data_IF_007927432431
#
_entry.id   IF_007927432431
#
_cell.length_a   1.000
_cell.length_b   1.000
_cell.length_c   1.000
_cell.angle_alpha   90.00
_cell.angle_beta   90.00
_cell.angle_gamma   90.00
#
_symmetry.space_group_name_H-M   'P 1'
#
loop_
_entity.id
_entity.type
_entity.pdbx_description
1 polymer ?
#
# COMPACT_ATOMS: atom_id res chain seq x y z
N UNK A 1 2.09 -8.95 15.73
CA UNK A 1 0.93 -10.19 15.33
C UNK A 1 1.82 -11.17 14.71
N UNK A 2 2.24 -12.52 15.59
CA UNK A 2 3.29 -13.44 14.89
C UNK A 2 2.21 -14.22 13.96
N UNK A 3 2.97 -15.02 12.85
CA UNK A 3 1.82 -15.99 11.84
C UNK A 3 0.97 -17.10 12.99
N UNK A 4 1.15 -17.38 13.91
CA UNK A 4 0.01 -18.38 15.16
C UNK A 4 -1.23 -17.34 15.02
N UNK A 5 -1.22 -16.02 15.72
CA UNK A 5 -1.76 -14.92 15.98
C UNK A 5 -2.81 -14.83 14.69
N UNK A 6 -2.36 -15.08 13.05
CA UNK A 6 -3.41 -14.58 12.09
C UNK A 6 -4.41 -15.09 11.63
N UNK A 7 -5.82 -14.88 11.38
CA UNK A 7 -6.80 -15.45 10.82
C UNK A 7 -7.13 -15.39 9.62
N UNK A 8 -7.47 -16.53 8.99
CA UNK A 8 -7.67 -16.58 7.31
C UNK A 8 -9.17 -15.90 7.47
N UNK A 9 -9.35 -15.18 6.73
CA UNK A 9 -10.33 -14.82 6.66
C UNK A 9 -11.01 -13.59 7.36
N UNK A 10 -10.16 -13.36 8.46
CA UNK A 10 -10.29 -11.68 9.39
C UNK A 10 -9.59 -10.90 8.72
N UNK A 11 -10.35 -9.30 8.69
CA UNK A 11 -10.12 -8.59 7.82
C UNK A 11 -9.84 -7.22 8.58
N UNK A 12 -8.17 -7.46 8.70
CA UNK A 12 -7.62 -6.40 9.52
C UNK A 12 -7.39 -4.77 9.01
N UNK A 13 -7.97 -3.96 9.74
CA UNK A 13 -7.96 -2.80 9.22
C UNK A 13 -6.27 -1.92 10.02
N UNK A 14 -6.05 -0.37 9.28
CA UNK A 14 -5.35 -0.31 10.04
C UNK A 14 -5.99 1.17 10.79
N UNK A 15 -5.12 1.44 12.08
CA UNK A 15 -6.04 2.30 12.96
C UNK A 15 -5.66 3.49 12.79
N UNK A 16 -4.42 4.02 11.82
CA UNK A 16 -4.22 5.42 11.35
C UNK A 16 -4.24 5.53 9.99
N UNK A 17 -3.94 6.33 9.43
CA UNK A 17 -3.92 7.01 8.48
C UNK A 17 -2.92 7.25 7.97
N UNK A 18 -2.42 7.57 6.59
CA UNK A 18 -1.53 8.25 5.92
C UNK A 18 -1.59 9.73 5.28
N UNK A 19 -1.04 10.74 5.77
CA UNK A 19 -1.35 11.32 4.80
C UNK A 19 -0.20 11.69 3.74
N UNK A 20 -0.18 11.82 2.02
CA UNK A 20 0.44 12.00 1.26
C UNK A 20 1.10 13.18 1.13
N UNK A 21 2.07 14.06 0.97
CA UNK A 21 2.65 14.89 0.60
C UNK A 21 3.43 14.98 -0.58
N UNK A 22 3.71 16.35 -1.04
CA UNK A 22 4.49 16.38 -2.38
C UNK A 22 5.85 16.58 -2.17
N UNK A 23 6.33 16.61 -0.90
CA UNK A 23 7.54 16.20 -0.09
C UNK A 23 7.99 15.02 -0.50
N UNK A 24 7.12 14.18 0.13
CA UNK A 24 7.35 12.37 0.07
C UNK A 24 7.14 12.23 -1.31
N UNK A 25 6.21 12.71 -2.38
CA UNK A 25 6.65 12.37 -3.51
C UNK A 25 8.11 12.38 -4.32
N UNK A 26 8.07 13.95 -4.18
CA UNK A 26 9.74 14.14 -4.56
C UNK A 26 10.82 13.66 -3.46
N UNK A 27 10.80 13.35 -2.59
CA UNK A 27 12.16 12.04 -2.14
C UNK A 27 11.97 10.92 -2.49
N UNK A 28 10.72 10.20 -2.82
CA UNK A 28 10.68 8.81 -3.49
C UNK A 28 11.01 8.71 -4.87
N UNK A 29 10.61 9.71 -5.95
CA UNK A 29 11.00 10.00 -6.89
C UNK A 29 12.73 9.96 -7.53
N UNK A 30 13.25 10.92 -6.31
CA UNK A 30 14.80 10.97 -6.43
C UNK A 30 15.61 9.36 -5.93
N UNK A 31 14.64 8.95 -4.63
CA UNK A 31 15.33 7.85 -4.72
C UNK A 31 15.61 6.79 -5.37
N UNK A 32 14.39 6.27 -5.93
CA UNK A 32 13.89 5.44 -6.87
C UNK A 32 14.29 5.72 -7.87
N UNK A 33 14.87 6.98 -8.79
CA UNK A 33 14.71 7.28 -10.06
C UNK A 33 13.62 7.53 -10.66
N UNK A 34 12.18 7.40 -10.59
CA UNK A 34 11.07 7.92 -10.97
C UNK A 34 10.41 9.27 -11.12
N UNK A 35 11.74 9.57 -11.61
CA UNK A 35 11.40 11.47 -11.68
C UNK A 35 10.70 11.91 -13.22
N UNK A 36 9.13 11.20 -13.08
CA UNK A 36 8.73 11.28 -14.26
C UNK A 36 8.11 12.31 -14.14
N UNK A 37 7.90 13.05 -15.30
CA UNK A 37 6.91 14.23 -14.89
C UNK A 37 5.28 14.35 -14.63
N UNK A 38 4.71 12.85 -14.20
CA UNK A 38 3.28 13.16 -14.14
C UNK A 38 3.21 13.11 -12.73
N UNK A 39 5.00 12.72 -11.87
CA UNK A 39 4.44 12.74 -9.88
C UNK A 39 5.51 14.28 -10.04
N UNK A 40 6.11 14.85 -10.54
CA UNK A 40 6.74 15.84 -10.40
C UNK A 40 6.36 17.67 -10.62
N UNK A 41 5.61 17.30 -11.49
CA UNK A 41 4.82 18.23 -12.54
C UNK A 41 3.08 18.14 -12.33
N UNK A 42 2.44 19.13 -11.84
CA UNK A 42 1.18 19.14 -11.32
C UNK A 42 0.33 19.68 -12.59
N UNK A 43 1.10 20.51 -13.66
CA UNK A 43 0.63 21.44 -14.97
C UNK A 43 0.54 19.89 -15.57
N UNK A 44 1.96 19.19 -15.75
CA UNK A 44 2.13 17.80 -16.92
C UNK A 44 0.33 17.41 -16.54
N UNK A 45 0.90 16.99 -15.45
CA UNK A 45 -0.52 15.94 -14.88
C UNK A 45 -2.09 16.12 -15.01
N UNK A 46 -2.06 17.40 -15.05
CA UNK A 46 -3.44 17.95 -15.14
C UNK A 46 -3.95 18.22 -17.02
N UNK A 47 -2.65 18.27 -17.80
CA UNK A 47 -2.93 17.59 -18.76
C UNK A 47 -3.04 16.60 -19.06
N UNK A 48 -2.99 15.86 -18.57
CA UNK A 48 -3.17 14.02 -18.67
C UNK A 48 -4.47 13.75 -18.51
N UNK A 49 -5.45 15.09 -17.58
CA UNK A 49 -6.75 14.85 -16.92
C UNK A 49 -6.57 14.47 -15.21
N UNK A 50 -5.44 14.08 -14.47
CA UNK A 50 -5.30 14.24 -13.22
C UNK A 50 -5.80 15.45 -12.65
N UNK A 51 -6.17 15.62 -11.28
CA UNK A 51 -6.44 16.80 -10.61
C UNK A 51 -5.01 17.31 -9.83
N UNK A 52 -4.08 16.70 -9.93
CA UNK A 52 -2.97 16.89 -9.08
C UNK A 52 -1.66 16.50 -9.55
N UNK A 53 -0.47 16.30 -9.01
CA UNK A 53 0.45 15.67 -9.43
C UNK A 53 0.30 14.41 -8.45
N UNK A 54 0.33 12.94 -9.59
CA UNK A 54 0.19 11.57 -8.43
C UNK A 54 0.97 11.19 -7.77
N UNK A 55 0.22 10.29 -7.11
CA UNK A 55 1.68 8.85 -6.14
C UNK A 55 2.20 8.11 -6.66
N UNK A 56 3.45 7.93 -7.23
CA UNK A 56 3.77 6.58 -7.66
C UNK A 56 3.18 5.41 -7.18
N UNK A 57 2.87 4.41 -7.94
CA UNK A 57 2.22 3.79 -7.26
C UNK A 57 2.88 2.59 -6.16
N UNK A 58 4.24 2.04 -6.20
CA UNK A 58 4.85 1.43 -5.61
C UNK A 58 5.67 2.12 -4.09
N UNK A 59 5.24 3.46 -4.02
CA UNK A 59 5.23 4.14 -2.89
C UNK A 59 3.90 4.14 -2.03
N UNK A 60 2.59 4.03 -2.79
CA UNK A 60 1.60 3.55 -2.18
C UNK A 60 1.58 2.67 -1.33
N UNK A 61 1.66 1.47 -2.08
CA UNK A 61 2.18 -0.03 -1.51
C UNK A 61 2.87 0.21 -0.52
N UNK A 62 4.32 0.95 -0.51
CA UNK A 62 5.24 0.96 0.73
C UNK A 62 3.97 1.51 1.96
N UNK A 63 3.15 2.75 1.94
CA UNK A 63 2.91 3.45 3.00
C UNK A 63 1.75 2.15 3.41
N UNK A 64 0.79 1.64 2.60
CA UNK A 64 0.31 0.56 2.95
C UNK A 64 0.92 -0.54 4.23
N UNK A 65 2.14 -1.28 3.38
CA UNK A 65 2.74 -1.96 4.15
C UNK A 65 3.41 -1.50 5.79
N UNK A 66 3.87 -0.12 5.82
CA UNK A 66 4.17 0.45 7.07
C UNK A 66 2.66 0.64 7.76
N UNK A 67 1.48 1.20 7.15
CA UNK A 67 0.12 1.43 7.97
C UNK A 67 0.04 -0.32 8.84
N UNK A 68 -0.11 -1.28 8.05
CA UNK A 68 0.01 -2.22 9.16
C UNK A 68 1.30 -2.93 9.64
N UNK A 69 2.16 -2.47 9.38
CA UNK A 69 3.52 -2.90 10.12
C UNK A 69 3.43 -2.27 11.86
N UNK A 70 3.37 -1.06 11.84
CA UNK A 70 2.87 -0.23 12.63
C UNK A 70 2.02 -0.88 13.77
N UNK A 71 1.03 -1.48 13.23
CA UNK A 71 0.13 -2.08 14.47
C UNK A 71 0.61 -3.43 14.70
N UNK A 72 1.78 -3.97 14.20
CA UNK A 72 1.87 -5.23 14.58
C UNK A 72 2.02 -6.26 13.44
N UNK A 73 0.98 -5.90 12.15
CA UNK A 73 0.58 -7.22 11.41
C UNK A 73 2.03 -7.38 10.96
N UNK A 74 1.96 -8.84 10.79
CA UNK A 74 3.18 -9.74 10.06
C UNK A 74 4.57 -8.99 10.87
N UNK A 75 4.79 -8.75 11.94
CA UNK A 75 6.00 -8.36 12.65
C UNK A 75 7.56 -8.69 11.88
N UNK A 76 7.61 -9.83 11.71
CA UNK A 76 8.68 -10.47 11.42
C UNK A 76 8.74 -11.27 10.45
N UNK A 77 8.07 -10.55 9.05
CA UNK A 77 8.00 -10.96 7.74
C UNK A 77 8.85 -10.38 6.83
N UNK A 78 8.89 -10.98 5.79
CA UNK A 78 9.65 -10.57 4.09
C UNK A 78 8.49 -11.29 3.06
N UNK A 79 8.46 -9.89 2.41
CA UNK A 79 7.96 -10.16 1.16
C UNK A 79 8.65 -10.64 0.41
N UNK A 80 7.35 -11.70 -0.31
CA UNK A 80 8.25 -12.52 -1.21
C UNK A 80 7.63 -12.36 -2.27
N UNK A 81 6.08 -11.83 -2.28
CA UNK A 81 5.50 -12.30 -4.21
C UNK A 81 4.57 -10.74 -3.91
N UNK A 82 4.12 -10.14 -4.99
CA UNK A 82 2.63 -10.18 -5.14
C UNK A 82 1.93 -10.11 -6.39
N UNK A 83 0.50 -10.48 -6.72
CA UNK A 83 -0.07 -10.54 -7.52
C UNK A 83 -1.43 -9.93 -7.93
N UNK A 84 -1.92 -9.74 -9.00
CA UNK A 84 -3.32 -9.42 -8.84
C UNK A 84 -2.88 -7.85 -8.55
N UNK A 85 -2.28 -6.62 -8.64
CA UNK A 85 -2.02 -5.20 -8.48
C UNK A 85 -2.72 -4.83 -9.66
N UNK A 86 -3.50 -3.70 -9.12
CA UNK A 86 -4.22 -2.84 -9.57
C UNK A 86 -5.00 -1.31 -8.94
N UNK A 87 -4.47 -0.51 -9.44
CA UNK A 87 -4.58 0.87 -8.97
C UNK A 87 -6.26 1.79 -10.13
N UNK A 88 -6.72 1.74 -8.72
CA UNK A 88 -8.12 2.56 -9.35
C UNK A 88 -8.49 3.58 -9.19
N UNK A 89 -7.81 4.62 -7.90
CA UNK A 89 -8.29 5.58 -7.86
C UNK A 89 -6.68 6.67 -7.64
N UNK A 90 -6.35 7.77 -8.15
CA UNK A 90 -5.21 8.50 -7.94
C UNK A 90 -5.10 9.31 -6.46
N UNK A 91 -4.04 9.01 -6.27
CA UNK A 91 -3.81 9.32 -5.19
C UNK A 91 -2.71 10.84 -5.70
N UNK A 92 -3.50 12.23 -4.76
CA UNK A 92 -2.63 12.96 -4.45
C UNK A 92 -1.85 14.12 -3.61
N UNK A 93 -1.48 14.80 -4.07
CA UNK A 93 -0.96 16.06 -2.69
C UNK A 93 -1.91 16.00 -1.46
N UNK A 94 -1.91 16.07 -0.25
CA UNK A 94 -3.13 16.40 0.65
C UNK A 94 -4.24 15.02 0.80
N UNK A 95 -4.23 14.01 0.08
CA UNK A 95 -4.98 12.81 0.24
C UNK A 95 -4.90 12.09 1.35
N UNK A 96 -5.14 11.03 2.37
CA UNK A 96 -5.38 10.13 3.23
C UNK A 96 -5.38 8.79 3.01
N UNK A 97 -4.73 8.24 3.14
CA UNK A 97 -4.63 6.63 2.92
C UNK A 97 -4.73 6.21 4.29
N UNK A 98 -5.52 4.85 3.90
CA UNK A 98 -5.91 3.92 4.79
C UNK A 98 -6.03 2.56 4.52
N UNK A 99 -5.68 1.61 4.93
CA UNK A 99 -5.15 0.19 4.08
C UNK A 99 -5.94 -0.96 5.50
N UNK A 100 -6.83 -1.64 4.55
CA UNK A 100 -7.42 -3.05 5.30
C UNK A 100 -6.40 -4.33 4.68
N UNK A 101 -6.07 -5.04 5.17
CA UNK A 101 -5.58 -6.63 4.99
C UNK A 101 -6.55 -7.66 5.00
N UNK A 102 -6.71 -8.84 4.33
CA UNK A 102 -7.64 -10.14 4.42
C UNK A 102 -6.91 -11.48 4.38
N UNK A 103 -6.11 -11.68 5.42
CA UNK A 103 -5.42 -13.55 4.96
C UNK A 103 -6.66 -14.28 4.32
N UNK A 104 -5.67 -15.12 2.97
CA UNK A 104 -6.54 -15.50 2.28
C UNK A 104 -6.28 -17.30 3.02
N UNK A 105 -4.81 -17.48 2.73
CA UNK A 105 -4.35 -18.62 3.13
C UNK A 105 -3.20 -18.95 3.89
N UNK A 106 -3.13 -19.66 4.92
CA UNK A 106 -1.97 -20.31 5.42
C UNK A 106 -1.33 -21.52 5.41
N UNK A 107 0.25 -21.44 5.05
CA UNK A 107 1.13 -22.67 4.79
C UNK A 107 1.73 -23.06 5.83
N UNK A 108 2.11 -23.70 6.78
CA UNK A 108 2.96 -23.68 7.58
C UNK A 108 4.52 -24.37 6.90
N UNK A 109 5.29 -23.88 7.51
CA UNK A 109 6.85 -23.73 6.94
C UNK A 109 7.66 -25.16 8.23
N UNK A 110 8.30 -26.53 7.93
CA UNK A 110 9.04 -27.17 8.46
C UNK A 110 10.09 -26.20 9.50
N UNK A 111 10.26 -25.51 9.58
CA UNK A 111 11.07 -24.39 9.90
C UNK A 111 10.18 -23.39 11.55
N UNK A 112 9.08 -23.71 11.62
CA UNK A 112 8.13 -22.59 12.64
C UNK A 112 7.77 -21.51 11.30
N UNK A 113 6.85 -20.85 11.96
CA UNK A 113 6.11 -19.90 11.15
C UNK A 113 5.41 -20.24 9.96
N UNK A 114 5.36 -19.75 8.33
CA UNK A 114 5.17 -20.45 7.63
C UNK A 114 4.43 -19.20 6.27
N UNK A 115 4.00 -19.29 5.64
CA UNK A 115 3.41 -17.96 4.56
C UNK A 115 1.89 -17.76 4.65
N UNK A 116 1.99 -16.38 4.32
CA UNK A 116 0.62 -16.16 4.64
C UNK A 116 0.38 -15.50 2.91
N UNK A 117 -0.33 -16.01 2.14
CA UNK A 117 -1.37 -15.21 1.32
C UNK A 117 -2.28 -13.80 2.23
N UNK A 118 -2.14 -12.73 1.53
CA UNK A 118 -3.34 -11.91 1.70
C UNK A 118 -3.68 -10.96 0.76
N UNK A 119 -5.04 -11.06 1.07
CA UNK A 119 -5.42 -9.50 0.17
C UNK A 119 -5.49 -8.07 0.91
N UNK A 120 -4.83 -7.02 -0.22
CA UNK A 120 -5.09 -6.14 0.73
C UNK A 120 -6.02 -5.47 -0.05
N UNK A 121 -6.31 -3.84 0.34
CA UNK A 121 -6.92 -2.93 0.26
C UNK A 121 -6.56 -1.57 0.76
N UNK A 122 -6.40 -0.10 -0.36
CA UNK A 122 -6.01 1.08 0.13
C UNK A 122 -7.18 1.99 -0.36
N UNK A 123 -7.66 2.11 0.66
CA UNK A 123 -8.50 3.28 0.59
C UNK A 123 -8.03 5.27 0.57
N UNK A 124 -9.05 5.85 -0.12
CA UNK A 124 -9.03 7.25 0.12
C UNK A 124 -9.63 7.54 1.69
N UNK A 125 -9.40 8.86 1.97
CA UNK A 125 -10.43 10.04 2.51
C UNK A 125 -11.81 9.57 2.59
N UNK A 126 -11.97 9.41 1.34
CA UNK A 126 -13.46 9.50 0.76
C UNK A 126 -14.18 8.23 0.92
N UNK A 127 -13.55 7.18 1.04
CA UNK A 127 -13.56 5.99 1.21
C UNK A 127 -13.39 5.11 -0.05
N UNK A 128 -13.00 5.72 -0.88
CA UNK A 128 -12.60 5.24 -2.47
C UNK A 128 -11.44 4.51 -2.28
N UNK A 129 -11.64 3.06 -3.27
CA UNK A 129 -10.55 2.19 -3.19
C UNK A 129 -9.65 3.25 -4.32
N UNK A 130 -8.77 2.49 -3.57
CA UNK A 130 -7.03 3.41 -4.15
C UNK A 130 -6.31 2.25 -5.30
N UNK A 131 -5.98 1.44 -4.38
CA UNK A 131 -5.35 -0.04 -5.22
C UNK A 131 -5.75 -0.87 -4.71
N UNK A 132 -6.02 -2.26 -4.75
CA UNK A 132 -5.47 -3.55 -4.59
C UNK A 132 -4.92 -4.26 -5.06
N UNK A 133 -4.54 -5.53 -4.37
CA UNK A 133 -3.90 -7.00 -4.66
C UNK A 133 -3.58 -7.76 -3.58
N UNK A 134 -2.88 -8.66 -4.04
CA UNK A 134 -2.47 -9.89 -3.04
C UNK A 134 -1.21 -10.08 -2.92
N UNK A 135 -0.60 -10.11 -1.76
CA UNK A 135 0.98 -10.21 -1.13
C UNK A 135 0.64 -11.64 -0.40
N UNK A 136 2.45 -12.29 -0.52
CA UNK A 136 2.45 -12.99 0.25
C UNK A 136 3.65 -12.72 0.69
#
# INVERSE_FOLDING_TARGET
MFYEEIEEGRVYKSISTKPITGTEIDLFAQMSGMDLPGFLDAAFARGWGFKDRVTPGPYIIGCMMGLMAKQGFLADAVWTGATDISFKTPVVPGDRISAEVEPLAKKDSKRGGGLITYKWRIKNQDDKLVAEGTNT
#
